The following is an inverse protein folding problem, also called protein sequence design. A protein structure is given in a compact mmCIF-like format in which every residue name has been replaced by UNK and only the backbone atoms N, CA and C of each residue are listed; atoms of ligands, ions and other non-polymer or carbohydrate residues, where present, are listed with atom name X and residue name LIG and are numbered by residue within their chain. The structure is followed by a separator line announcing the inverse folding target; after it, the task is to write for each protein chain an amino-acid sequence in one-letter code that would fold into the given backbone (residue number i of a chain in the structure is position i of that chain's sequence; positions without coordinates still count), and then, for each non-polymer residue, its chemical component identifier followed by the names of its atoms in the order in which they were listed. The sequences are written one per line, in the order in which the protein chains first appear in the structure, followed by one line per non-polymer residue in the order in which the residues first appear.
data_IF_420928400128
#
_entry.id   IF_420928400128
#
_cell.length_a   1.000
_cell.length_b   1.000
_cell.length_c   1.000
_cell.angle_alpha   90.00
_cell.angle_beta   90.00
_cell.angle_gamma   90.00
#
_symmetry.space_group_name_H-M   'P 1'
#
loop_
_entity.id
_entity.type
_entity.pdbx_description
1 polymer ?
#
# COMPACT_ATOMS: atom_id res chain seq x y z
N UNK A 1 83.84 17.34 23.61
CA UNK A 1 83.01 16.37 22.71
C UNK A 1 81.58 16.85 22.65
N UNK A 2 80.95 17.17 22.00
CA UNK A 2 79.36 17.68 21.77
C UNK A 2 78.65 17.00 21.37
N UNK A 3 78.18 15.67 21.38
CA UNK A 3 77.55 14.65 20.91
C UNK A 3 75.52 15.61 20.27
N UNK A 4 75.69 15.85 18.84
CA UNK A 4 74.45 15.41 18.32
C UNK A 4 73.60 14.87 18.96
N UNK A 5 72.57 15.80 19.16
CA UNK A 5 71.16 16.12 19.56
C UNK A 5 70.17 16.31 18.74
N UNK A 6 70.31 16.45 16.79
CA UNK A 6 69.86 17.12 16.11
C UNK A 6 68.77 16.55 15.56
N UNK A 7 69.11 15.10 15.40
CA UNK A 7 68.51 13.91 14.70
C UNK A 7 67.07 13.54 14.45
N UNK A 8 66.53 13.54 16.20
CA UNK A 8 65.34 12.86 16.34
C UNK A 8 63.53 13.94 15.78
N UNK A 9 64.07 15.28 16.31
CA UNK A 9 63.36 16.31 15.64
C UNK A 9 62.76 16.20 14.50
N UNK A 10 63.75 15.97 13.59
CA UNK A 10 63.38 16.05 11.69
C UNK A 10 63.07 14.72 11.18
N UNK A 11 63.02 13.97 11.93
CA UNK A 11 62.06 12.57 11.38
C UNK A 11 60.87 12.88 11.49
N UNK A 12 60.05 13.17 13.15
CA UNK A 12 58.66 13.61 13.58
C UNK A 12 57.83 14.58 12.21
N UNK A 13 58.90 15.35 11.87
CA UNK A 13 58.18 16.45 11.02
C UNK A 13 58.29 15.75 9.34
N UNK A 14 58.67 15.07 8.90
CA UNK A 14 58.78 14.12 7.93
C UNK A 14 57.31 13.31 7.67
N UNK A 15 56.59 12.77 8.56
CA UNK A 15 55.30 11.51 8.54
C UNK A 15 54.33 13.10 8.02
N UNK A 16 54.13 12.75 6.97
CA UNK A 16 52.92 13.75 6.01
C UNK A 16 51.93 13.26 6.56
N UNK A 17 51.10 13.47 8.05
CA UNK A 17 49.50 13.24 8.48
C UNK A 17 48.69 13.86 7.29
N UNK A 18 48.44 12.68 5.83
CA UNK A 18 47.36 13.02 5.27
C UNK A 18 45.59 12.12 5.94
N UNK A 19 45.04 13.10 5.88
CA UNK A 19 44.08 12.51 6.25
C UNK A 19 43.46 11.91 5.33
N UNK A 20 42.65 10.57 5.26
CA UNK A 20 41.96 9.48 4.30
C UNK A 20 41.13 9.89 4.43
N UNK A 21 40.12 10.78 3.15
CA UNK A 21 39.09 11.46 3.08
C UNK A 21 38.73 9.98 2.11
N UNK A 22 38.77 8.86 1.75
CA UNK A 22 38.05 8.22 0.83
C UNK A 22 37.06 7.11 2.08
N UNK A 23 37.55 6.91 3.55
CA UNK A 23 36.95 5.84 4.13
C UNK A 23 35.61 7.48 4.83
N UNK A 24 36.07 8.47 4.53
CA UNK A 24 34.42 9.61 5.42
C UNK A 24 33.52 9.60 4.26
N UNK A 25 33.57 9.96 2.83
CA UNK A 25 33.31 9.77 1.74
C UNK A 25 32.40 8.38 1.98
N UNK A 26 32.60 7.36 2.22
CA UNK A 26 31.78 5.86 2.09
C UNK A 26 31.25 6.22 2.86
N UNK A 27 31.47 6.22 4.38
CA UNK A 27 30.55 6.63 5.56
C UNK A 27 29.52 7.72 5.48
N UNK A 28 29.70 8.26 4.87
CA UNK A 28 28.98 9.63 4.83
C UNK A 28 27.76 9.62 4.08
N UNK A 29 28.53 8.63 3.06
CA UNK A 29 27.49 8.00 1.41
C UNK A 29 26.50 6.89 2.41
N UNK A 30 26.64 5.97 2.71
CA UNK A 30 25.92 4.95 3.45
C UNK A 30 25.09 5.63 4.58
N UNK A 31 25.12 6.98 5.31
CA UNK A 31 24.49 7.42 5.96
C UNK A 31 23.52 8.24 5.22
N UNK A 32 23.79 9.04 3.76
CA UNK A 32 22.60 9.82 3.20
C UNK A 32 21.70 8.66 2.16
N UNK A 33 22.18 7.20 1.80
CA UNK A 33 21.78 6.44 1.10
C UNK A 33 20.50 5.90 2.64
N UNK A 34 21.07 5.40 3.10
CA UNK A 34 20.28 4.96 4.33
C UNK A 34 18.88 6.03 4.83
N UNK A 35 19.48 7.14 5.05
CA UNK A 35 18.06 8.48 5.33
C UNK A 35 17.50 8.19 3.82
N UNK A 36 17.65 8.34 2.96
CA UNK A 36 17.01 8.21 1.96
C UNK A 36 15.75 7.29 1.60
N UNK A 37 16.52 6.06 1.98
CA UNK A 37 15.44 4.73 1.75
C UNK A 37 14.54 4.87 3.61
N UNK A 38 14.87 5.37 4.32
CA UNK A 38 14.00 5.68 5.26
C UNK A 38 12.67 6.63 5.15
N UNK A 39 12.85 7.55 4.54
CA UNK A 39 12.51 8.52 3.74
C UNK A 39 11.36 8.16 3.08
N UNK A 40 11.83 7.38 1.91
CA UNK A 40 11.10 7.05 1.09
C UNK A 40 9.93 5.84 1.52
N UNK A 41 10.79 4.74 2.66
CA UNK A 41 9.28 3.94 3.56
C UNK A 41 8.76 4.35 4.12
N UNK A 42 8.95 5.08 4.78
CA UNK A 42 7.62 6.50 5.83
C UNK A 42 6.56 7.29 4.79
N UNK A 43 7.26 7.14 3.72
CA UNK A 43 6.08 8.24 2.69
C UNK A 43 5.29 6.35 1.97
N UNK A 44 5.21 5.45 2.30
CA UNK A 44 4.58 4.30 2.12
C UNK A 44 3.36 4.25 3.38
N UNK A 45 2.70 5.78 3.03
CA UNK A 45 1.22 5.44 4.02
C UNK A 45 0.17 4.64 3.50
N UNK A 46 0.41 4.05 4.68
CA UNK A 46 -0.74 3.42 4.95
C UNK A 46 -1.78 4.18 5.37
N UNK A 47 -2.68 3.96 4.61
CA UNK A 47 -3.93 5.67 4.76
C UNK A 47 -4.81 4.56 5.50
N UNK A 48 -4.78 4.93 6.42
CA UNK A 48 -5.70 4.46 7.94
C UNK A 48 -7.68 4.71 6.88
N UNK A 49 -8.03 3.90 6.32
CA UNK A 49 -9.59 4.40 6.23
C UNK A 49 -10.47 4.39 6.94
N UNK A 50 -10.44 5.28 7.56
CA UNK A 50 -11.69 5.51 8.39
C UNK A 50 -12.99 4.42 7.81
N UNK A 51 -13.61 3.03 8.52
CA UNK A 51 -14.17 2.24 8.09
C UNK A 51 -15.53 3.15 8.69
N UNK A 52 -16.59 3.61 7.50
CA UNK A 52 -17.93 4.44 7.88
C UNK A 52 -18.89 2.91 8.50
N UNK A 53 -19.16 3.68 10.02
CA UNK A 53 -20.74 2.71 10.71
C UNK A 53 -21.71 2.82 9.80
N UNK A 54 -22.08 0.94 9.95
CA UNK A 54 -23.31 0.59 8.63
C UNK A 54 -24.33 2.03 9.16
N UNK A 55 -24.38 2.08 10.28
CA UNK A 55 -25.93 2.97 10.47
C UNK A 55 -25.34 4.73 10.06
N UNK A 56 -24.38 5.21 9.73
CA UNK A 56 -24.15 6.26 8.89
C UNK A 56 -23.84 5.93 7.30
N UNK A 57 -24.68 5.41 6.70
CA UNK A 57 -24.70 5.33 5.23
C UNK A 57 -25.54 6.30 4.84
N UNK A 58 -24.81 7.75 5.09
CA UNK A 58 -25.36 8.71 4.03
C UNK A 58 -24.96 8.69 2.26
N UNK A 59 -26.19 8.71 1.93
CA UNK A 59 -25.85 8.71 -0.05
C UNK A 59 -24.71 9.17 0.05
N UNK A 60 -23.90 8.93 -0.59
CA UNK A 60 -22.93 9.72 -0.68
C UNK A 60 -22.55 11.08 -1.19
N UNK A 61 -22.03 11.72 -0.70
CA UNK A 61 -21.45 12.99 -0.98
C UNK A 61 -20.43 13.26 -2.23
N UNK A 62 -21.56 12.95 -3.45
CA UNK A 62 -20.81 12.88 -4.75
C UNK A 62 -19.91 14.40 -5.03
N UNK A 63 -19.85 14.88 -4.61
CA UNK A 63 -19.26 16.33 -4.58
C UNK A 63 -18.07 16.89 -4.33
N UNK A 64 -17.00 16.53 -3.98
CA UNK A 64 -15.83 16.45 -3.42
C UNK A 64 -14.56 15.44 -4.30
N UNK A 65 -15.07 14.73 -4.67
CA UNK A 65 -13.62 13.83 -5.46
C UNK A 65 -14.52 13.87 -7.35
N UNK A 66 -14.08 14.44 -7.78
CA UNK A 66 -14.37 14.42 -9.22
C UNK A 66 -14.84 12.91 -9.51
N UNK A 67 -15.48 13.19 -10.70
CA UNK A 67 -16.26 12.14 -11.16
C UNK A 67 -15.93 10.77 -10.02
N UNK A 68 -17.11 10.51 -9.53
CA UNK A 68 -17.21 8.89 -8.85
C UNK A 68 -17.11 7.70 -9.95
N UNK A 69 -16.05 7.72 -10.45
CA UNK A 69 -15.15 5.92 -10.74
C UNK A 69 -16.29 5.39 -10.52
N UNK A 70 -16.53 3.83 -11.06
CA UNK A 70 -17.40 3.19 -10.43
C UNK A 70 -16.71 2.55 -9.49
N UNK A 71 -17.46 2.26 -7.83
CA UNK A 71 -16.59 1.80 -6.79
C UNK A 71 -17.54 0.50 -6.05
N UNK A 72 -16.60 -0.64 -6.18
CA UNK A 72 -16.65 -1.65 -5.92
C UNK A 72 -16.60 -2.09 -4.50
N UNK A 73 -16.88 -2.50 -3.37
CA UNK A 73 -16.57 -2.80 -2.18
C UNK A 73 -16.71 -4.08 -2.24
N UNK A 74 -15.42 -4.76 -1.81
CA UNK A 74 -15.19 -6.68 -1.83
C UNK A 74 -14.86 -6.90 -0.39
N UNK A 75 -16.26 -7.32 0.66
CA UNK A 75 -16.14 -8.02 2.10
C UNK A 75 -15.50 -9.07 2.06
N UNK A 76 -14.44 -9.41 2.78
CA UNK A 76 -13.75 -10.43 3.48
C UNK A 76 -13.97 -10.52 4.21
N UNK A 77 -14.55 -11.58 4.97
CA UNK A 77 -14.86 -12.18 6.54
C UNK A 77 -14.21 -12.95 7.13
N UNK A 78 -14.03 -13.56 8.46
CA UNK A 78 -13.34 -14.55 8.98
C UNK A 78 -14.36 -15.69 8.51
N UNK A 79 -15.68 -15.70 8.49
CA UNK A 79 -15.79 -16.61 7.98
C UNK A 79 -15.84 -17.78 6.48
N UNK A 80 -15.82 -16.48 5.77
CA UNK A 80 -15.00 -16.66 4.44
C UNK A 80 -13.69 -17.40 3.85
N UNK A 81 -12.48 -16.96 5.26
CA UNK A 81 -11.81 -17.34 5.35
C UNK A 81 -11.69 -19.05 5.97
N UNK A 82 -12.03 -19.30 6.88
CA UNK A 82 -12.03 -20.43 7.42
C UNK A 82 -12.44 -21.36 5.98
N UNK A 83 -13.94 -21.24 4.78
CA UNK A 83 -14.34 -22.26 4.03
C UNK A 83 -13.14 -21.91 3.07
N UNK A 84 -12.76 -21.13 2.97
CA UNK A 84 -11.11 -21.33 2.07
C UNK A 84 -9.98 -22.34 2.27
N UNK A 85 -10.05 -22.60 3.98
CA UNK A 85 -9.43 -23.93 4.18
C UNK A 85 -9.98 -25.24 3.44
N UNK A 86 -11.59 -25.10 3.88
CA UNK A 86 -12.32 -26.34 3.40
C UNK A 86 -11.93 -26.26 1.93
N UNK A 87 -11.01 -25.28 1.15
CA UNK A 87 -11.08 -25.38 -0.23
C UNK A 87 -12.24 -24.96 -0.98
N UNK A 88 -12.87 -23.66 -0.42
CA UNK A 88 -14.45 -23.13 -0.75
C UNK A 88 -13.77 -21.66 -1.05
N UNK A 89 -13.29 -20.99 -1.66
CA UNK A 89 -12.82 -19.80 -2.21
C UNK A 89 -14.29 -18.47 -1.93
N UNK A 90 -14.49 -18.03 -1.56
CA UNK A 90 -15.79 -16.67 -1.85
C UNK A 90 -15.77 -15.66 -1.21
N UNK A 91 -16.38 -14.67 -1.46
CA UNK A 91 -16.15 -13.51 -1.23
C UNK A 91 -17.76 -12.43 -1.01
N UNK A 92 -17.69 -11.52 -0.20
CA UNK A 92 -19.01 -10.72 -0.62
C UNK A 92 -19.22 -9.46 -1.11
N UNK A 93 -20.09 -9.08 -2.55
CA UNK A 93 -20.05 -7.79 -2.69
C UNK A 93 -21.33 -7.44 -2.43
N UNK A 94 -21.62 -6.07 -1.67
CA UNK A 94 -23.00 -6.02 -1.58
C UNK A 94 -24.08 -6.91 -0.90
N UNK A 95 -23.18 -7.38 -0.12
CA UNK A 95 -24.47 -8.76 1.42
C UNK A 95 -24.80 -10.21 0.08
N UNK A 96 -24.20 -11.06 -1.43
CA UNK A 96 -23.89 -11.49 -2.13
C UNK A 96 -22.68 -12.31 -1.99
N UNK A 97 -22.83 -13.08 -2.06
CA UNK A 97 -21.84 -14.16 -2.14
C UNK A 97 -21.49 -14.39 -3.73
N UNK A 98 -19.95 -14.41 -4.22
CA UNK A 98 -19.58 -14.48 -5.11
C UNK A 98 -18.20 -15.65 -4.99
N UNK A 99 -18.30 -16.65 -5.92
CA UNK A 99 -17.13 -17.81 -6.25
C UNK A 99 -16.01 -17.08 -7.08
N UNK A 100 -14.72 -17.36 -7.28
CA UNK A 100 -13.81 -17.11 -7.90
C UNK A 100 -14.39 -16.73 -9.59
N UNK A 101 -14.90 -17.75 -10.04
CA UNK A 101 -15.46 -17.51 -11.68
C UNK A 101 -16.47 -16.35 -11.61
N UNK A 102 -17.32 -16.37 -11.06
CA UNK A 102 -18.67 -15.76 -10.86
C UNK A 102 -17.84 -14.06 -10.08
N UNK A 103 -16.77 -13.79 -9.47
CA UNK A 103 -16.07 -12.70 -9.32
C UNK A 103 -15.27 -12.10 -10.49
N UNK A 104 -13.85 -12.97 -11.15
CA UNK A 104 -14.08 -12.65 -12.00
C UNK A 104 -15.16 -11.78 -13.17
N UNK A 105 -16.24 -12.83 -13.27
CA UNK A 105 -16.86 -11.96 -14.24
C UNK A 105 -18.21 -11.09 -14.19
N UNK A 106 -17.72 -10.67 -12.91
CA UNK A 106 -18.57 -9.06 -12.10
C UNK A 106 -17.41 -8.32 -12.59
N UNK A 107 -16.32 -8.31 -11.48
CA UNK A 107 -15.83 -7.50 -11.81
C UNK A 107 -14.95 -7.18 -13.57
N UNK A 108 -15.33 -8.33 -13.87
CA UNK A 108 -15.29 -7.74 -15.87
C UNK A 108 -16.08 -6.60 -16.24
N UNK A 109 -17.32 -7.56 -16.22
CA UNK A 109 -18.66 -6.30 -16.49
C UNK A 109 -18.55 -4.99 -16.01
N UNK A 110 -18.20 -4.81 -14.59
CA UNK A 110 -18.35 -4.06 -13.97
C UNK A 110 -17.24 -2.63 -14.16
N UNK A 111 -16.24 -3.36 -14.93
CA UNK A 111 -14.90 -2.42 -15.38
C UNK A 111 -14.95 -2.72 -16.97
N UNK A 112 -15.99 -2.63 -17.24
CA UNK A 112 -16.31 -2.45 -18.71
C UNK A 112 -17.32 -1.20 -18.88
N UNK A 113 -18.27 -1.62 -18.00
CA UNK A 113 -19.02 -0.56 -17.68
C UNK A 113 -19.08 0.85 -17.15
N UNK A 114 -17.99 0.69 -16.18
CA UNK A 114 -16.99 2.03 -15.86
C UNK A 114 -16.23 2.68 -16.80
N UNK A 115 -15.52 2.04 -18.05
CA UNK A 115 -14.85 2.28 -19.41
C UNK A 115 -16.30 2.85 -20.10
N UNK A 116 -16.90 2.10 -20.31
CA UNK A 116 -18.30 3.16 -21.05
C UNK A 116 -18.57 4.30 -20.57
N UNK A 117 -19.37 4.48 -19.44
CA UNK A 117 -19.55 5.33 -18.78
C UNK A 117 -18.87 6.40 -18.49
N UNK A 118 -17.57 6.59 -17.90
CA UNK A 118 -16.75 7.33 -17.38
C UNK A 118 -15.52 7.52 -18.54
N UNK A 119 -15.41 7.39 -19.46
CA UNK A 119 -13.70 6.69 -20.39
C UNK A 119 -12.75 6.00 -19.53
N UNK A 120 -11.68 5.23 -20.61
CA UNK A 120 -10.36 4.80 -19.98
C UNK A 120 -9.99 5.42 -19.42
N UNK A 121 -9.68 5.06 -18.23
CA UNK A 121 -8.18 5.81 -17.82
C UNK A 121 -6.94 6.38 -18.43
N UNK A 122 -6.65 7.54 -18.14
CA UNK A 122 -5.61 8.70 -18.86
C UNK A 122 -4.91 8.51 -17.98
N UNK A 123 -4.71 8.31 -16.79
CA UNK A 123 -3.82 8.80 -15.67
C UNK A 123 -2.63 7.93 -15.13
N UNK A 124 -2.71 7.07 -16.13
CA UNK A 124 -2.07 5.63 -15.96
C UNK A 124 -0.25 6.17 -17.22
N UNK A 125 0.50 6.15 -16.42
CA UNK A 125 1.94 6.03 -17.08
C UNK A 125 2.17 5.58 -18.34
N UNK A 126 2.97 5.23 -19.11
CA UNK A 126 3.40 4.90 -20.55
C UNK A 126 2.56 3.76 -21.09
N UNK A 127 1.66 3.43 -21.14
CA UNK A 127 0.43 2.12 -21.18
C UNK A 127 1.16 1.45 -22.17
N UNK A 128 1.36 0.32 -22.52
CA UNK A 128 2.12 -0.39 -23.52
C UNK A 128 0.70 -0.73 -24.80
N UNK A 129 1.15 -0.54 -26.50
CA UNK A 129 0.03 0.49 -27.32
C UNK A 129 -1.03 -0.74 -26.79
N UNK A 130 -2.35 -0.08 -26.92
CA UNK A 130 -3.30 -1.73 -26.93
C UNK A 130 -4.21 -1.94 -25.44
N UNK A 131 -3.52 -1.62 -24.35
CA UNK A 131 -3.92 -1.81 -23.28
C UNK A 131 -4.88 -0.89 -22.86
N UNK A 132 -6.00 -1.21 -22.61
CA UNK A 132 -7.21 -0.75 -21.88
C UNK A 132 -7.53 -0.50 -20.32
N UNK A 133 -7.00 0.36 -19.94
CA UNK A 133 -7.31 0.22 -18.12
C UNK A 133 -8.73 1.23 -17.96
N UNK A 134 -9.48 0.20 -16.79
CA UNK A 134 -11.03 0.94 -16.52
C UNK A 134 -10.81 1.77 -14.93
N UNK A 135 -11.47 2.91 -15.24
CA UNK A 135 -12.00 4.13 -14.06
C UNK A 135 -12.14 3.47 -12.58
N UNK A 136 -12.34 2.01 -12.42
CA UNK A 136 -13.49 1.40 -11.37
C UNK A 136 -11.93 1.14 -10.41
N UNK A 137 -13.01 1.71 -9.19
CA UNK A 137 -12.35 1.75 -7.99
C UNK A 137 -12.44 0.63 -7.34
N UNK A 138 -12.05 -0.26 -6.91
CA UNK A 138 -11.98 -1.64 -6.29
C UNK A 138 -11.24 -1.21 -4.89
N UNK A 139 -12.09 -1.40 -3.84
CA UNK A 139 -11.83 -1.10 -2.10
C UNK A 139 -12.09 -2.98 -1.64
N UNK A 140 -11.18 -3.46 -1.32
CA UNK A 140 -11.13 -4.59 -0.66
C UNK A 140 -11.05 -4.57 1.14
N UNK A 141 -11.96 -4.55 1.24
CA UNK A 141 -12.18 -4.72 3.14
C UNK A 141 -12.05 -5.79 3.87
N UNK A 142 -11.40 -6.22 4.40
CA UNK A 142 -10.78 -7.10 5.28
C UNK A 142 -10.46 -7.08 6.93
N UNK A 143 -11.25 -8.55 7.56
CA UNK A 143 -11.06 -8.37 8.88
C UNK A 143 -9.77 -8.77 9.22
N UNK A 144 -9.61 -8.78 10.24
CA UNK A 144 -8.14 -8.84 10.69
C UNK A 144 -7.86 -10.46 10.76
N UNK A 145 -8.75 -11.37 10.63
CA UNK A 145 -8.31 -12.99 10.60
C UNK A 145 -8.68 -13.43 9.23
N UNK A 146 -8.88 -11.80 7.86
CA UNK A 146 -8.66 -12.21 7.13
C UNK A 146 -7.27 -13.05 6.34
N UNK A 147 -7.54 -14.49 5.75
CA UNK A 147 -6.23 -14.99 4.98
C UNK A 147 -5.33 -14.13 4.20
N UNK A 148 -4.61 -13.83 3.73
CA UNK A 148 -3.67 -12.60 2.61
C UNK A 148 -4.08 -13.42 0.94
N UNK A 149 -4.32 -15.10 1.24
CA UNK A 149 -5.10 -15.65 -0.18
C UNK A 149 -6.18 -15.33 -0.57
N UNK A 150 -6.97 -14.88 0.58
CA UNK A 150 -8.23 -14.36 -0.14
C UNK A 150 -8.43 -12.85 -0.79
N UNK A 151 -7.32 -12.05 -0.06
CA UNK A 151 -6.99 -10.81 -0.87
C UNK A 151 -6.24 -11.21 -2.55
N UNK A 152 -5.74 -12.18 -2.80
CA UNK A 152 -4.65 -12.51 -3.48
C UNK A 152 -5.31 -12.95 -5.30
N UNK A 153 -6.12 -13.59 -4.71
CA UNK A 153 -7.18 -13.88 -6.12
C UNK A 153 -8.10 -12.96 -6.37
N UNK A 154 -8.62 -11.75 -5.52
CA UNK A 154 -9.34 -10.47 -5.85
C UNK A 154 -8.07 -9.56 -6.15
N UNK A 155 -7.45 -10.10 -5.95
CA UNK A 155 -6.61 -8.72 -6.80
C UNK A 155 -6.24 -9.43 -8.35
N UNK A 156 -5.91 -10.60 -8.34
CA UNK A 156 -5.65 -11.36 -9.29
C UNK A 156 -6.78 -11.48 -10.61
N UNK A 157 -8.36 -11.39 -10.03
CA UNK A 157 -9.36 -10.68 -10.89
C UNK A 157 -9.31 -9.66 -11.29
N UNK A 158 -8.90 -8.49 -10.54
CA UNK A 158 -8.68 -7.16 -11.13
C UNK A 158 -7.60 -7.07 -12.16
N UNK A 159 -6.63 -8.01 -11.99
CA UNK A 159 -5.65 -7.52 -13.14
C UNK A 159 -5.90 -8.32 -14.17
N UNK A 160 -6.97 -9.51 -14.58
CA UNK A 160 -7.16 -10.27 -15.30
C UNK A 160 -8.42 -9.65 -16.10
N UNK A 161 -8.84 -9.04 -15.54
CA UNK A 161 -10.09 -8.11 -16.74
C UNK A 161 -9.38 -7.24 -17.70
N UNK A 162 -10.61 -7.69 -18.62
CA UNK A 162 -10.42 -6.39 -19.93
C UNK A 162 -11.06 -5.44 -20.21
N UNK A 163 -11.37 -4.09 -19.57
CA UNK A 163 -10.28 -3.25 -19.46
C UNK A 163 -9.81 -3.98 -17.82
N UNK A 164 -8.29 -3.65 -17.47
CA UNK A 164 -7.87 -3.77 -16.24
C UNK A 164 -8.02 -2.89 -14.93
N UNK A 165 -8.25 -3.27 -14.40
CA UNK A 165 -8.40 -2.40 -12.92
C UNK A 165 -7.15 -2.35 -12.01
N UNK A 166 -6.78 -1.06 -12.30
CA UNK A 166 -5.77 -0.35 -11.38
C UNK A 166 -5.85 0.39 -10.40
N UNK A 167 -6.81 0.87 -9.80
CA UNK A 167 -7.96 1.32 -8.54
C UNK A 167 -8.07 0.55 -7.75
N UNK A 168 -6.95 -0.49 -7.01
CA UNK A 168 -6.70 -1.46 -5.92
C UNK A 168 -6.35 -0.91 -4.41
N UNK A 169 -7.50 -0.59 -3.80
CA UNK A 169 -7.36 -0.38 -2.27
C UNK A 169 -7.81 -1.17 -0.97
N UNK A 170 -6.91 -1.40 -0.10
CA UNK A 170 -6.93 -2.28 0.76
C UNK A 170 -7.68 -0.98 2.03
N UNK A 171 -9.03 -1.28 2.93
CA UNK A 171 -9.13 -1.17 4.17
C UNK A 171 -9.11 -2.32 4.87
N UNK A 172 -8.18 -1.87 5.93
CA UNK A 172 -8.81 -2.62 7.20
C UNK A 172 -9.48 -2.22 8.26
N UNK A 173 -10.09 -2.78 9.15
CA UNK A 173 -10.65 -2.39 10.66
C UNK A 173 -9.64 -1.97 11.97
N UNK A 174 -9.82 -0.67 11.96
CA UNK A 174 -9.19 -0.12 12.96
C UNK A 174 -9.45 -0.65 14.41
N UNK A 175 -8.63 -1.55 14.82
CA UNK A 175 -9.16 -1.99 16.81
C UNK A 175 -9.33 -1.04 17.29
N UNK A 176 -10.65 -1.33 18.30
CA UNK A 176 -11.05 -0.54 19.47
C UNK A 176 -9.82 -1.80 20.31
N UNK A 177 -9.04 -0.68 20.88
CA UNK A 177 -8.21 -1.52 22.46
C UNK A 177 -9.05 -1.94 23.58
N UNK A 178 -8.81 -2.17 24.07
CA UNK A 178 -9.86 -2.84 25.60
C UNK A 178 -9.68 -2.32 26.59
N UNK A 179 -8.70 -1.14 26.26
CA UNK A 179 -8.15 -0.29 27.24
C UNK A 179 -9.43 1.23 26.82
N UNK A 180 -9.75 1.68 25.81
CA UNK A 180 -10.67 2.31 25.68
C UNK A 180 -11.98 2.91 26.42
N UNK A 181 -12.14 2.06 27.53
CA UNK A 181 -12.94 1.90 28.38
C UNK A 181 -12.33 2.69 29.68
N UNK A 182 -11.44 3.60 30.29
CA UNK A 182 -11.55 4.15 31.10
C UNK A 182 -12.89 5.18 31.03
N UNK A 183 -13.73 5.64 32.31
CA UNK A 183 -15.10 6.07 32.66
C UNK A 183 -14.16 7.71 32.40
N UNK A 184 -14.54 8.18 31.68
CA UNK A 184 -14.52 9.82 31.17
C UNK A 184 -14.96 10.74 32.27
N UNK A 185 -15.15 10.69 33.38
CA UNK A 185 -15.65 11.17 34.30
C UNK A 185 -15.06 11.67 35.67
N UNK A 186 -13.79 12.31 35.93
CA UNK A 186 -13.06 12.96 36.97
C UNK A 186 -12.84 14.44 36.91
N UNK A 187 -13.89 15.14 36.35
CA UNK A 187 -13.32 16.78 37.07
C UNK A 187 -14.83 17.23 37.67
#
# INVERSE_FOLDING_TARGET
MARKRKSLSEEASKTKLQMQMTPMIDMTFLILTFFMLVCHLSTLNLEAIQLPHADEARKRQVERMGKLKGTVIVNVKEEDTRKLAEGKRQVRIAGRIYDPDKLKAYIQRRAQEAVVKYGPETNVGSLPKGVVVSPLKVIIRCDRHARYEAVTWIMEACSMSRPGVIHVYMAATKQRYPDDEYPRNLR
#
